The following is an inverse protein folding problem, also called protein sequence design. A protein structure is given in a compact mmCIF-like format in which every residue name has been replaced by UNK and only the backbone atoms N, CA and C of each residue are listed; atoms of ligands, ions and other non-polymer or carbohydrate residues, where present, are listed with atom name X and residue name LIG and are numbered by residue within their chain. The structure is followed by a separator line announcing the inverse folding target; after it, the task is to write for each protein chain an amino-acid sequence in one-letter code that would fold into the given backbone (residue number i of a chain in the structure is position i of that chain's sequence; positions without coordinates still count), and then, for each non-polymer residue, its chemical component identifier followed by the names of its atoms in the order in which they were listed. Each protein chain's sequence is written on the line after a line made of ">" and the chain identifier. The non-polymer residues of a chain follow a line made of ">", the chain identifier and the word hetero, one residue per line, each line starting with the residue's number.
data_IF_028381406544
#
_entry.id   IF_028381406544
#
_cell.length_a   1.000
_cell.length_b   1.000
_cell.length_c   1.000
_cell.angle_alpha   90.00
_cell.angle_beta   90.00
_cell.angle_gamma   90.00
#
_symmetry.space_group_name_H-M   'P 1'
#
loop_
_entity.id
_entity.type
_entity.pdbx_description
1 polymer ?
#
# COMPACT_ATOMS: atom_id res chain seq x y z
N UNK A 1 15.40 -9.61 9.48
CA UNK A 1 14.36 -10.25 9.39
C UNK A 1 13.39 -10.47 8.13
N UNK A 2 13.64 -9.64 7.24
CA UNK A 2 12.92 -9.72 5.73
C UNK A 2 13.84 -10.83 5.02
N UNK A 3 14.88 -10.89 5.24
CA UNK A 3 16.21 -11.79 4.67
C UNK A 3 15.79 -13.08 5.16
N UNK A 4 15.62 -13.55 6.29
CA UNK A 4 15.43 -14.51 6.94
C UNK A 4 14.41 -14.83 6.39
N UNK A 5 12.79 -13.98 6.29
CA UNK A 5 11.62 -14.61 5.45
C UNK A 5 11.76 -15.29 4.09
N UNK A 6 12.39 -14.43 3.47
CA UNK A 6 12.88 -14.34 1.97
C UNK A 6 13.76 -15.67 1.69
N UNK A 7 14.91 -16.19 2.32
CA UNK A 7 15.43 -17.30 2.55
C UNK A 7 14.72 -18.21 3.00
N UNK A 8 13.58 -18.62 3.70
CA UNK A 8 12.88 -19.48 3.69
C UNK A 8 11.54 -19.88 2.74
N UNK A 9 11.29 -18.53 2.14
CA UNK A 9 10.17 -18.25 1.05
C UNK A 9 10.59 -17.73 -0.18
N UNK A 10 11.78 -18.51 -0.49
CA UNK A 10 12.51 -18.19 -2.02
C UNK A 10 11.15 -17.78 -3.26
N UNK A 11 10.00 -17.87 -3.36
CA UNK A 11 8.67 -17.55 -4.15
C UNK A 11 8.42 -16.45 -3.42
N UNK A 12 8.47 -15.75 -2.36
CA UNK A 12 7.86 -14.38 -2.50
C UNK A 12 9.01 -13.30 -3.18
N UNK A 13 7.82 -12.47 -3.67
CA UNK A 13 8.96 -11.52 -4.23
C UNK A 13 8.03 -10.07 -3.36
N UNK A 14 8.97 -9.05 -3.55
CA UNK A 14 9.28 -8.32 -2.21
C UNK A 14 8.96 -6.69 -2.95
N UNK A 15 8.05 -5.85 -2.57
CA UNK A 15 7.67 -4.98 -3.72
C UNK A 15 7.34 -3.35 -2.54
N UNK A 16 7.55 -2.69 -3.55
CA UNK A 16 7.22 -1.49 -2.33
C UNK A 16 5.70 -0.66 -2.95
N UNK A 17 4.99 -0.74 -2.00
CA UNK A 17 3.96 -0.19 -2.17
C UNK A 17 3.20 1.46 -2.12
N UNK A 18 3.28 2.25 -2.76
CA UNK A 18 2.53 3.38 -2.20
C UNK A 18 0.88 3.84 -2.38
N UNK A 19 0.38 4.40 -1.62
CA UNK A 19 -1.20 4.59 -1.80
C UNK A 19 -1.40 5.37 -1.19
N UNK A 20 -1.79 6.56 -1.87
CA UNK A 20 -2.91 8.21 -1.93
C UNK A 20 -3.88 8.31 -2.01
N UNK A 21 -4.26 9.35 -1.34
CA UNK A 21 -5.29 9.99 -1.43
C UNK A 21 -5.60 11.79 -1.82
N UNK A 22 -6.25 12.08 -2.74
CA UNK A 22 -6.69 13.26 -3.29
C UNK A 22 -6.03 14.54 -2.06
N UNK A 23 -5.35 15.16 -2.75
CA UNK A 23 -4.98 16.02 -1.60
C UNK A 23 -6.02 16.81 -1.00
N UNK A 24 -5.57 18.06 -0.30
CA UNK A 24 -6.72 18.60 0.09
C UNK A 24 -6.11 19.78 1.77
N UNK A 25 -6.63 20.50 1.77
CA UNK A 25 -6.37 21.68 2.88
C UNK A 25 -6.58 21.08 4.21
N UNK A 26 -7.41 20.28 4.78
CA UNK A 26 -7.55 19.81 5.77
C UNK A 26 -6.74 17.98 6.19
N UNK A 27 -5.68 18.98 6.96
CA UNK A 27 -4.94 17.57 7.27
C UNK A 27 -5.49 16.76 8.06
N UNK A 28 -6.32 16.66 8.67
CA UNK A 28 -7.24 15.73 10.20
C UNK A 28 -8.17 14.75 8.67
N UNK A 29 -9.01 15.60 8.23
CA UNK A 29 -9.71 14.78 6.96
C UNK A 29 -9.12 14.08 6.29
N UNK A 30 -8.13 14.65 5.51
CA UNK A 30 -7.62 13.82 4.75
C UNK A 30 -6.41 12.69 4.84
N UNK A 31 -5.90 12.47 6.21
CA UNK A 31 -5.22 11.97 6.99
C UNK A 31 -5.80 10.81 7.40
N UNK A 32 -7.21 10.78 8.00
CA UNK A 32 -8.42 10.39 8.49
C UNK A 32 -9.07 9.29 7.08
N UNK A 33 -9.42 10.28 5.91
CA UNK A 33 -9.38 9.52 4.58
C UNK A 33 -8.59 8.29 4.54
N UNK A 34 -7.51 8.55 4.53
CA UNK A 34 -6.52 7.33 3.75
C UNK A 34 -6.44 6.02 5.18
N UNK A 35 -6.39 6.57 6.26
CA UNK A 35 -6.33 5.30 7.13
C UNK A 35 -7.33 4.73 6.84
N UNK A 36 -8.89 5.12 7.06
CA UNK A 36 -10.12 4.39 6.55
C UNK A 36 -10.65 3.65 5.48
N UNK A 37 -9.80 4.56 4.21
CA UNK A 37 -9.67 3.43 2.80
C UNK A 37 -8.45 2.13 3.14
N UNK A 38 -7.54 2.75 3.90
CA UNK A 38 -6.49 1.44 3.47
C UNK A 38 -7.16 0.37 4.62
N UNK A 39 -7.88 1.04 5.45
CA UNK A 39 -8.67 -0.42 6.77
C UNK A 39 -9.56 -0.90 5.97
N UNK A 40 -10.67 -0.26 5.12
CA UNK A 40 -11.45 -1.37 3.92
C UNK A 40 -10.93 -1.93 2.72
N UNK A 41 -9.66 -1.14 2.58
CA UNK A 41 -9.15 -2.49 1.81
C UNK A 41 -8.27 -3.90 2.35
N UNK A 42 -8.04 -3.38 3.67
CA UNK A 42 -7.41 -4.12 4.56
C UNK A 42 -8.31 -5.43 4.64
N UNK A 43 -9.30 -5.27 5.13
CA UNK A 43 -10.36 -6.03 5.35
C UNK A 43 -11.40 -6.95 3.85
N UNK A 44 -11.18 -6.22 2.95
CA UNK A 44 -11.63 -6.69 1.65
C UNK A 44 -10.72 -7.99 1.65
N UNK A 45 -9.02 -7.99 1.84
CA UNK A 45 -8.63 -9.09 1.95
C UNK A 45 -9.08 -10.07 2.84
N UNK A 46 -9.13 -9.55 4.32
CA UNK A 46 -9.31 -10.69 5.03
C UNK A 46 -10.56 -11.54 4.58
N UNK A 47 -11.64 -11.06 4.36
CA UNK A 47 -13.18 -11.22 3.92
C UNK A 47 -12.58 -11.96 2.59
N UNK A 48 -12.18 -11.89 1.88
CA UNK A 48 -11.77 -13.11 0.61
C UNK A 48 -10.99 -14.18 1.34
N UNK A 49 -9.81 -13.84 2.25
CA UNK A 49 -9.78 -14.87 2.90
C UNK A 49 -10.54 -15.94 3.47
N UNK A 50 -11.42 -15.48 3.97
CA UNK A 50 -11.91 -16.39 4.53
C UNK A 50 -13.46 -16.99 4.07
N UNK A 51 -13.86 -16.08 3.15
CA UNK A 51 -15.51 -16.62 2.08
C UNK A 51 -14.49 -17.05 0.58
N UNK A 52 -13.84 -16.59 0.71
CA UNK A 52 -13.21 -17.48 -0.97
C UNK A 52 -14.00 -16.39 -2.00
N UNK A 53 -14.37 -15.13 -1.83
CA UNK A 53 -15.05 -14.98 -2.86
C UNK A 53 -14.52 -13.09 -3.16
N UNK A 54 -14.63 -12.25 -3.80
CA UNK A 54 -14.78 -11.18 -3.87
C UNK A 54 -12.92 -10.85 -3.78
N UNK A 55 -12.51 -11.31 -4.58
CA UNK A 55 -10.85 -11.28 -5.16
C UNK A 55 -10.40 -9.94 -5.47
N UNK A 56 -9.59 -9.48 -5.15
CA UNK A 56 -8.40 -7.79 -5.23
C UNK A 56 -7.31 -8.07 -5.22
N UNK A 57 -6.23 -6.95 -6.03
CA UNK A 57 -4.86 -7.57 -6.03
C UNK A 57 -4.16 -7.24 -4.85
N UNK A 58 -4.76 -6.66 -3.72
CA UNK A 58 -4.36 -6.71 -2.61
C UNK A 58 -4.07 -8.35 -1.61
N UNK A 59 -5.21 -9.31 -2.59
CA UNK A 59 -4.85 -10.44 -1.46
C UNK A 59 -3.86 -11.17 -2.09
N UNK A 60 -2.91 -10.98 -2.69
CA UNK A 60 -1.53 -11.25 -3.32
C UNK A 60 -0.73 -11.08 -2.39
N UNK A 61 -0.91 -10.08 -1.42
CA UNK A 61 -0.15 -9.61 0.09
C UNK A 61 0.03 -10.57 1.19
N UNK A 62 0.86 -11.10 1.29
CA UNK A 62 1.14 -12.35 2.50
C UNK A 62 1.72 -11.78 3.53
N UNK A 63 2.06 -10.97 3.79
CA UNK A 63 2.85 -9.97 4.73
C UNK A 63 2.98 -8.62 4.06
N UNK A 64 3.29 -7.52 5.53
CA UNK A 64 3.34 -5.95 5.22
C UNK A 64 3.87 -5.11 5.97
N UNK A 65 4.78 -4.15 6.23
CA UNK A 65 5.04 -3.61 6.89
C UNK A 65 4.69 -2.17 5.94
N UNK A 66 4.14 -1.10 6.93
CA UNK A 66 3.97 0.10 6.56
C UNK A 66 3.99 1.38 7.16
N UNK A 67 3.66 2.49 6.47
CA UNK A 67 4.16 3.79 7.42
C UNK A 67 3.27 4.67 6.87
N UNK A 68 2.29 5.90 7.36
CA UNK A 68 1.73 7.09 7.05
C UNK A 68 3.18 8.37 7.10
N UNK A 69 2.22 8.76 5.89
CA UNK A 69 3.40 9.99 5.82
C UNK A 69 2.63 11.06 5.23
N UNK A 70 2.56 12.16 6.01
CA UNK A 70 1.91 13.44 5.17
C UNK A 70 2.76 14.59 4.74
N UNK A 71 3.15 15.11 3.62
CA UNK A 71 3.51 16.65 3.30
C UNK A 71 3.02 17.38 3.09
N UNK A 72 3.27 18.50 3.28
CA UNK A 72 2.59 19.85 2.71
C UNK A 72 3.32 20.56 1.78
N UNK A 73 2.50 20.93 1.11
CA UNK A 73 2.83 21.80 -0.45
C UNK A 73 2.24 23.68 0.04
N UNK A 74 3.62 24.22 0.48
CA UNK A 74 3.54 25.57 0.89
C UNK A 74 2.79 26.64 0.04
N UNK A 75 2.65 26.24 -1.28
CA UNK A 75 2.36 27.22 -2.79
C UNK A 75 0.98 27.06 -2.70
N UNK A 76 0.46 25.74 -2.04
CA UNK A 76 -1.08 25.30 -2.70
C UNK A 76 -1.75 24.92 -0.92
N UNK A 77 -1.16 24.98 0.08
CA UNK A 77 -1.86 25.14 1.33
C UNK A 77 -2.22 23.54 1.46
N UNK A 78 -1.93 22.65 0.61
CA UNK A 78 -2.01 21.36 0.52
C UNK A 78 -1.46 20.43 1.53
N UNK A 79 -2.52 19.47 1.83
CA UNK A 79 -1.51 18.42 2.31
C UNK A 79 -1.57 17.14 1.56
N UNK A 80 -0.38 16.23 1.47
CA UNK A 80 -0.58 15.16 0.62
C UNK A 80 0.08 14.08 1.34
N UNK A 81 -1.23 13.11 1.88
CA UNK A 81 -1.20 12.31 2.74
C UNK A 81 -0.90 10.77 1.67
N UNK A 82 -0.38 9.89 1.93
CA UNK A 82 0.02 8.75 1.57
C UNK A 82 1.04 7.88 2.59
N UNK A 83 0.49 6.19 1.92
CA UNK A 83 1.01 5.22 2.92
C UNK A 83 1.98 4.27 2.13
N UNK A 84 2.92 4.22 2.70
CA UNK A 84 4.52 3.37 2.24
C UNK A 84 4.27 1.77 2.48
N UNK A 85 4.41 1.23 1.72
CA UNK A 85 4.05 0.10 2.47
C UNK A 85 5.32 -0.88 1.39
N UNK A 86 6.28 -1.44 2.91
CA UNK A 86 7.04 -2.83 2.04
C UNK A 86 6.07 -4.43 1.95
N UNK A 87 5.30 -4.61 0.70
CA UNK A 87 5.08 -6.10 1.35
C UNK A 87 5.53 -7.16 0.85
N UNK A 88 5.30 -8.39 0.88
CA UNK A 88 5.28 -10.09 0.39
C UNK A 88 4.44 -10.23 -0.38
N UNK A 89 4.77 -10.37 -2.00
CA UNK A 89 3.27 -10.70 -2.57
C UNK A 89 3.92 -12.42 -2.87
N UNK A 90 2.92 -12.88 -3.05
CA UNK A 90 2.60 -14.68 -3.45
C UNK A 90 2.96 -14.43 -5.09
N UNK A 91 2.42 -13.44 -5.25
CA UNK A 91 2.41 -13.41 -7.10
C UNK A 91 2.40 -11.72 -7.43
N UNK A 92 2.67 -11.23 -8.70
CA UNK A 92 2.93 -10.19 -8.92
C UNK A 92 1.58 -9.04 -8.83
N UNK A 93 1.63 -7.65 -7.96
CA UNK A 93 0.17 -7.14 -8.60
C UNK A 93 0.24 -6.66 -9.80
N UNK A 94 -1.27 -6.77 -10.61
CA UNK A 94 -1.89 -5.77 -11.47
C UNK A 94 -1.84 -4.19 -11.09
N UNK A 95 -1.17 -3.57 -11.26
CA UNK A 95 -0.67 -2.08 -10.66
C UNK A 95 -2.51 -1.37 -11.34
N UNK A 96 -3.03 -1.57 -12.86
CA UNK A 96 -4.27 -0.67 -12.96
C UNK A 96 -5.56 -1.84 -12.01
N UNK A 97 -5.49 -2.66 -11.83
CA UNK A 97 -6.68 -2.97 -11.65
C UNK A 97 -6.70 -2.79 -9.85
N UNK A 98 -5.48 -2.87 -9.11
CA UNK A 98 -4.98 -1.86 -8.19
C UNK A 98 -5.66 -0.80 -7.71
N UNK A 99 -5.14 0.01 -8.54
CA UNK A 99 -5.52 1.24 -9.10
C UNK A 99 -7.31 1.45 -9.40
N UNK A 100 -8.07 0.70 -9.62
CA UNK A 100 -9.30 0.79 -9.78
C UNK A 100 -10.09 0.30 -8.32
N UNK A 101 -9.73 -0.64 -8.04
CA UNK A 101 -10.07 -1.17 -6.06
C UNK A 101 -9.35 -0.06 -5.74
N UNK A 102 -8.52 0.88 -5.59
CA UNK A 102 -8.25 1.44 -4.56
C UNK A 102 -9.17 2.97 -5.05
N UNK A 103 -9.28 3.88 -6.35
CA UNK A 103 -10.37 4.25 -6.68
C UNK A 103 -11.85 3.97 -5.95
N UNK A 104 -12.25 2.49 -6.49
CA UNK A 104 -13.24 2.46 -5.52
C UNK A 104 -13.69 2.68 -4.27
N UNK A 105 -12.51 2.36 -3.35
CA UNK A 105 -12.42 2.72 -2.01
C UNK A 105 -12.57 3.87 -1.72
N UNK A 106 -11.45 4.32 -1.85
CA UNK A 106 -11.58 6.35 -1.95
C UNK A 106 -12.31 7.01 -2.31
N UNK A 107 -12.90 7.40 -3.82
CA UNK A 107 -13.98 8.01 -4.61
C UNK A 107 -12.78 8.88 -4.77
N UNK A 108 -11.45 9.73 -4.51
CA UNK A 108 -11.00 10.68 -5.06
C UNK A 108 -9.60 10.48 -5.52
N UNK A 109 -9.07 9.12 -5.59
CA UNK A 109 -8.04 8.56 -6.20
C UNK A 109 -7.68 7.24 -6.97
N UNK A 110 -7.06 7.60 -7.74
CA UNK A 110 -6.26 6.25 -8.73
C UNK A 110 -5.23 5.94 -8.20
N UNK A 111 -3.87 7.01 -7.69
CA UNK A 111 -2.67 6.56 -7.14
C UNK A 111 -2.08 5.71 -6.39
N UNK A 112 -1.95 4.70 -7.18
CA UNK A 112 -1.38 3.30 -6.71
C UNK A 112 0.28 3.29 -7.25
N UNK A 113 1.14 3.31 -7.08
CA UNK A 113 2.55 2.59 -7.48
C UNK A 113 3.11 1.68 -6.96
N UNK A 114 3.28 0.33 -7.54
CA UNK A 114 4.31 -0.34 -7.19
C UNK A 114 5.20 -0.96 -7.94
N UNK A 115 6.32 -0.83 -6.94
CA UNK A 115 7.78 -1.12 -7.11
C UNK A 115 8.37 -2.24 -6.87
N UNK A 116 9.28 -3.23 -7.62
CA UNK A 116 10.04 -4.33 -7.13
C UNK A 116 11.05 -4.09 -6.66
N UNK A 117 11.68 -4.31 -5.51
CA UNK A 117 12.92 -4.41 -4.57
C UNK A 117 13.74 -5.32 -5.24
N UNK A 118 14.54 -4.87 -5.63
CA UNK A 118 16.07 -5.75 -6.05
C UNK A 118 17.14 -6.60 -5.39
N UNK A 119 17.44 -5.29 -4.37
CA UNK A 119 18.45 -6.07 -3.64
C UNK A 119 18.05 -5.92 -2.27
N UNK A 120 18.50 -6.62 -1.31
CA UNK A 120 18.29 -7.07 0.03
C UNK A 120 18.41 -5.74 0.87
N UNK A 121 19.64 -4.82 0.77
CA UNK A 121 20.08 -4.29 1.29
C UNK A 121 18.84 -2.54 1.35
N UNK A 122 18.09 -2.60 -0.07
CA UNK A 122 17.28 -1.37 0.07
C UNK A 122 15.75 -1.70 0.86
N UNK A 123 15.67 -2.70 1.05
CA UNK A 123 14.58 -3.16 1.98
C UNK A 123 14.92 -2.48 3.28
N UNK A 124 16.55 -2.77 4.02
CA UNK A 124 16.83 -2.25 5.34
C UNK A 124 16.93 -0.83 5.29
N UNK A 125 17.06 0.15 4.37
CA UNK A 125 16.89 1.28 4.16
C UNK A 125 15.24 1.59 4.58
N UNK A 126 14.37 1.18 3.59
CA UNK A 126 12.86 1.14 3.67
C UNK A 126 12.41 1.28 4.84
N UNK A 127 12.59 0.13 4.97
CA UNK A 127 12.55 -0.13 6.72
C UNK A 127 12.89 0.71 7.94
N UNK A 128 13.90 1.18 7.86
CA UNK A 128 14.74 2.94 8.39
C UNK A 128 13.79 4.15 8.50
N UNK A 129 13.34 4.45 7.54
CA UNK A 129 12.74 5.15 7.37
C UNK A 129 10.80 5.36 7.46
#
# INVERSE_FOLDING_TARGET
>A
RVDEVLKQNRKLKVALLTLTVKNGHDLQERSSHLITSLRTLIKRRQDYKKKERGFNEFCKIDGAMYSYENTYNEKTGEWHPHVHMLVLLNDWIDQEQLSDTWHEITGDSFVVDVRRVKKSKEYLVLCMV
#
